data_IF_496315967751
#
_entry.id   IF_496315967751
#
_cell.length_a   1.000
_cell.length_b   1.000
_cell.length_c   1.000
_cell.angle_alpha   90.00
_cell.angle_beta   90.00
_cell.angle_gamma   90.00
#
_symmetry.space_group_name_H-M   'P 1'
#
loop_
_entity.id
_entity.type
_entity.pdbx_description
1 polymer ?
#
# COMPACT_ATOMS: atom_id res chain seq x y z
N UNK A 1 28.61 56.15 -62.04
CA UNK A 1 30.00 56.09 -60.77
C UNK A 1 28.57 55.32 -59.64
N UNK A 2 27.80 55.88 -59.16
CA UNK A 2 26.59 55.49 -57.93
C UNK A 2 26.11 54.59 -58.05
N UNK A 3 25.74 53.82 -59.56
CA UNK A 3 24.74 52.44 -59.42
C UNK A 3 26.13 51.33 -59.61
N UNK A 4 27.78 51.33 -60.14
CA UNK A 4 28.22 50.24 -60.13
C UNK A 4 28.71 50.33 -58.35
N UNK A 5 28.70 51.14 -57.62
CA UNK A 5 29.24 51.38 -56.43
C UNK A 5 28.10 50.73 -55.16
N UNK A 6 26.87 51.10 -55.87
CA UNK A 6 25.46 50.52 -54.92
C UNK A 6 25.83 48.67 -55.11
N UNK A 7 25.68 48.63 -56.96
CA UNK A 7 25.68 46.76 -56.94
C UNK A 7 27.10 46.42 -56.20
N UNK A 8 28.13 46.70 -56.36
CA UNK A 8 29.32 46.24 -55.77
C UNK A 8 29.07 46.05 -53.95
N UNK A 9 28.42 47.35 -53.70
CA UNK A 9 28.20 47.15 -52.13
C UNK A 9 27.10 45.85 -52.03
N UNK A 10 25.77 46.04 -52.67
CA UNK A 10 25.44 44.84 -52.48
C UNK A 10 25.85 43.20 -52.52
N UNK A 11 26.96 42.99 -53.44
CA UNK A 11 27.86 41.92 -53.75
C UNK A 11 28.28 41.53 -52.30
N UNK A 12 28.90 42.38 -52.09
CA UNK A 12 29.54 42.28 -50.69
C UNK A 12 29.17 42.32 -49.62
N UNK A 13 27.90 42.85 -49.53
CA UNK A 13 26.70 42.67 -48.29
C UNK A 13 26.29 40.89 -48.59
N UNK A 14 26.26 40.50 -50.14
CA UNK A 14 25.58 39.16 -50.23
C UNK A 14 26.74 38.24 -50.09
N UNK A 15 27.75 38.55 -49.59
CA UNK A 15 29.13 37.67 -49.73
C UNK A 15 29.09 37.19 -48.20
N UNK A 16 28.82 38.64 -47.63
CA UNK A 16 29.21 38.43 -46.09
C UNK A 16 27.79 37.44 -45.47
N UNK A 17 26.63 37.34 -45.96
CA UNK A 17 26.01 36.26 -45.07
C UNK A 17 26.16 35.05 -45.89
N UNK A 18 27.09 34.61 -46.94
CA UNK A 18 27.07 33.04 -47.21
C UNK A 18 28.02 32.53 -46.08
N UNK A 19 28.88 33.31 -45.32
CA UNK A 19 29.69 33.06 -43.65
C UNK A 19 28.54 32.83 -42.92
N UNK A 20 27.66 31.98 -42.80
CA UNK A 20 26.88 30.66 -42.25
C UNK A 20 27.92 30.58 -41.35
N UNK A 21 27.69 30.62 -39.68
CA UNK A 21 28.51 29.90 -38.97
C UNK A 21 28.69 28.34 -39.34
N UNK A 22 29.37 27.73 -39.96
CA UNK A 22 29.55 26.45 -39.63
C UNK A 22 30.20 26.36 -38.54
N UNK A 23 29.19 26.10 -37.33
CA UNK A 23 29.53 25.61 -35.98
C UNK A 23 30.06 24.11 -36.24
N UNK A 24 31.24 24.45 -36.93
CA UNK A 24 32.68 23.13 -36.64
C UNK A 24 32.63 23.01 -35.15
N UNK A 25 31.95 23.73 -34.11
CA UNK A 25 32.17 22.97 -32.46
C UNK A 25 31.99 22.29 -32.66
N UNK A 26 33.00 21.24 -32.39
CA UNK A 26 32.91 19.53 -32.03
C UNK A 26 31.48 19.15 -31.63
N UNK A 27 30.77 18.84 -31.56
CA UNK A 27 29.18 18.27 -31.30
C UNK A 27 29.48 17.27 -30.37
N UNK A 28 29.26 17.45 -28.81
CA UNK A 28 29.73 15.97 -28.12
C UNK A 28 28.28 15.73 -27.71
N UNK A 29 28.36 14.52 -27.85
CA UNK A 29 26.65 13.35 -27.67
C UNK A 29 27.01 12.84 -26.81
N UNK A 30 26.06 12.66 -26.02
CA UNK A 30 26.26 11.39 -24.91
C UNK A 30 25.75 10.14 -25.94
N UNK A 31 26.68 9.27 -25.91
CA UNK A 31 27.13 8.27 -26.55
C UNK A 31 26.75 6.78 -25.46
N UNK A 32 25.86 7.21 -24.81
CA UNK A 32 25.05 6.27 -23.33
C UNK A 32 25.73 6.27 -22.10
N UNK A 33 25.35 5.16 -21.16
CA UNK A 33 25.91 5.07 -20.01
C UNK A 33 26.44 3.54 -19.43
N UNK A 34 27.43 3.73 -18.72
CA UNK A 34 27.48 2.33 -17.93
C UNK A 34 26.77 2.20 -16.68
N UNK A 35 25.75 1.22 -16.24
CA UNK A 35 25.41 0.81 -15.36
C UNK A 35 25.80 0.46 -14.35
N UNK A 36 25.61 0.77 -13.25
CA UNK A 36 26.39 0.66 -11.88
C UNK A 36 26.13 -0.66 -11.05
N UNK A 37 26.67 -1.27 -10.16
CA UNK A 37 26.46 -2.72 -9.74
C UNK A 37 25.32 -2.10 -8.82
N UNK A 38 24.05 -3.03 -8.36
CA UNK A 38 23.15 -2.89 -7.76
C UNK A 38 23.72 -4.41 -6.07
N UNK A 39 23.96 -3.63 -5.22
CA UNK A 39 24.08 -4.73 -4.07
C UNK A 39 22.57 -4.74 -3.46
N UNK A 40 22.52 -6.36 -2.58
CA UNK A 40 21.84 -6.53 -1.60
C UNK A 40 22.20 -6.59 -0.05
N UNK A 41 21.90 -6.56 0.84
CA UNK A 41 22.05 -6.23 1.83
C UNK A 41 21.38 -8.30 2.98
N UNK A 42 21.04 -8.54 2.30
CA UNK A 42 20.60 -10.59 2.12
C UNK A 42 19.90 -11.06 0.78
N UNK A 43 20.71 -12.17 1.19
CA UNK A 43 20.25 -13.07 -0.23
C UNK A 43 18.97 -14.01 0.29
N UNK A 44 18.04 -13.69 1.58
CA UNK A 44 17.34 -14.77 1.75
C UNK A 44 16.73 -13.97 3.29
N UNK A 45 15.38 -13.60 2.90
CA UNK A 45 14.44 -13.26 4.12
C UNK A 45 13.14 -13.91 4.10
N UNK A 46 12.83 -13.60 5.66
CA UNK A 46 11.87 -14.94 5.97
C UNK A 46 11.12 -13.47 6.12
N UNK A 47 9.76 -13.35 5.87
CA UNK A 47 8.81 -12.00 6.61
C UNK A 47 7.95 -12.93 7.37
N UNK A 48 7.38 -12.03 8.52
CA UNK A 48 6.18 -11.87 9.80
C UNK A 48 5.62 -10.85 10.36
N UNK A 49 4.90 -11.17 10.84
CA UNK A 49 3.71 -9.89 11.19
C UNK A 49 5.23 -9.65 12.32
N UNK A 50 5.97 -9.78 12.62
CA UNK A 50 6.87 -9.66 13.92
C UNK A 50 7.53 -8.52 13.47
N UNK A 51 8.10 -9.04 12.34
CA UNK A 51 9.20 -7.96 11.24
C UNK A 51 9.05 -7.10 10.42
N UNK A 52 7.35 -7.34 10.78
CA UNK A 52 6.43 -6.35 9.59
C UNK A 52 7.21 -4.44 9.45
N UNK A 53 7.60 -4.26 10.68
CA UNK A 53 8.11 -2.80 10.87
C UNK A 53 9.46 -2.43 10.90
N UNK A 54 10.44 -3.65 10.90
CA UNK A 54 11.68 -4.02 10.63
C UNK A 54 12.56 -3.78 8.97
N UNK A 55 12.97 -3.07 8.84
CA UNK A 55 14.14 -2.71 7.77
C UNK A 55 14.67 -4.53 7.39
N UNK A 56 14.35 -5.38 6.77
CA UNK A 56 14.55 -6.70 6.67
C UNK A 56 15.24 -6.45 5.37
N UNK A 57 15.25 -5.61 3.98
CA UNK A 57 16.14 -5.50 2.97
C UNK A 57 16.69 -4.51 2.51
N UNK A 58 17.79 -4.21 2.58
CA UNK A 58 18.19 -2.39 1.86
C UNK A 58 19.08 -3.29 0.34
N UNK A 59 18.55 -2.15 -0.31
CA UNK A 59 19.58 -2.31 -1.37
C UNK A 59 20.32 -0.70 -1.74
N UNK A 60 21.53 -1.18 -2.78
CA UNK A 60 22.57 0.17 -2.43
C UNK A 60 23.03 -0.29 -4.30
N UNK A 61 23.43 1.24 -4.81
CA UNK A 61 23.79 1.08 -6.30
C UNK A 61 24.60 2.79 -6.09
N UNK A 62 25.18 2.47 -6.44
CA UNK A 62 26.06 3.91 -7.67
C UNK A 62 25.34 4.23 -8.32
N UNK A 63 25.30 5.96 -8.82
CA UNK A 63 25.52 6.13 -10.01
C UNK A 63 25.91 5.44 -11.66
N UNK A 64 25.10 5.79 -12.30
CA UNK A 64 25.64 4.78 -13.58
C UNK A 64 26.95 5.97 -14.17
N UNK A 65 27.94 5.72 -14.59
CA UNK A 65 28.17 6.53 -15.48
C UNK A 65 28.36 6.82 -17.15
N UNK A 66 28.25 8.26 -16.91
CA UNK A 66 27.91 8.58 -18.20
C UNK A 66 29.35 8.56 -19.47
N UNK A 67 28.92 8.07 -20.45
CA UNK A 67 29.59 8.02 -21.66
C UNK A 67 29.44 9.07 -22.42
N UNK A 68 30.50 10.02 -22.65
CA UNK A 68 30.72 11.16 -23.83
C UNK A 68 31.23 10.36 -24.88
N UNK A 69 31.11 11.31 -25.95
CA UNK A 69 31.99 10.72 -27.25
C UNK A 69 32.82 11.74 -27.30
N UNK A 70 33.70 12.51 -26.51
CA UNK A 70 35.04 13.21 -26.19
C UNK A 70 35.27 12.43 -24.44
N UNK A 71 36.33 12.13 -23.97
CA UNK A 71 36.05 11.35 -22.76
C UNK A 71 37.01 12.65 -21.53
N UNK A 72 37.43 13.54 -22.71
CA UNK A 72 37.91 14.48 -21.95
C UNK A 72 36.60 15.93 -21.25
N UNK A 73 35.68 15.38 -21.72
CA UNK A 73 34.41 16.54 -21.33
C UNK A 73 33.54 15.86 -20.76
N UNK A 74 32.94 15.83 -19.41
CA UNK A 74 32.33 14.86 -18.98
C UNK A 74 30.45 15.70 -19.28
N UNK A 75 30.37 14.44 -19.87
CA UNK A 75 28.53 14.76 -19.98
C UNK A 75 27.85 14.89 -18.43
N UNK A 76 27.40 16.10 -18.84
CA UNK A 76 25.74 16.27 -17.83
C UNK A 76 24.83 15.62 -17.31
N UNK A 77 24.34 15.42 -16.05
CA UNK A 77 23.71 14.53 -15.45
C UNK A 77 22.56 14.37 -15.03
N UNK A 78 22.27 16.13 -15.66
CA UNK A 78 20.82 16.80 -15.78
C UNK A 78 19.63 16.35 -16.19
N UNK A 79 19.20 15.63 -16.46
CA UNK A 79 18.17 13.77 -17.40
C UNK A 79 17.90 13.24 -16.92
N UNK A 80 19.09 11.94 -15.98
CA UNK A 80 19.12 11.30 -15.55
C UNK A 80 18.13 10.60 -14.86
N UNK A 81 16.91 9.93 -14.88
CA UNK A 81 15.72 9.33 -14.30
C UNK A 81 16.38 7.44 -13.91
N UNK A 82 16.07 7.52 -12.71
CA UNK A 82 16.77 5.97 -11.91
C UNK A 82 15.59 5.19 -11.68
N UNK A 83 15.36 4.08 -11.85
CA UNK A 83 13.89 3.36 -10.92
C UNK A 83 14.76 2.31 -10.55
N UNK A 84 14.14 2.00 -9.50
CA UNK A 84 14.60 0.56 -9.10
C UNK A 84 12.92 -0.70 -9.38
N UNK A 85 13.65 -1.65 -10.21
CA UNK A 85 12.74 -2.86 -10.50
C UNK A 85 12.45 -3.90 -9.93
N UNK A 86 11.71 -4.88 -9.47
CA UNK A 86 11.54 -5.65 -8.41
C UNK A 86 10.37 -6.43 -9.73
N UNK A 87 11.39 -7.82 -9.66
CA UNK A 87 10.80 -8.81 -10.33
C UNK A 87 9.93 -10.98 -9.84
N UNK A 88 8.99 -11.34 -10.39
CA UNK A 88 8.91 -12.57 -9.69
C UNK A 88 10.28 -13.63 -10.64
N UNK A 89 10.32 -12.90 -12.04
CA UNK A 89 10.81 -13.39 -13.03
C UNK A 89 12.32 -12.79 -13.54
N UNK A 90 13.27 -13.30 -13.25
CA UNK A 90 15.02 -13.19 -13.58
C UNK A 90 14.77 -12.28 -15.04
N UNK A 91 13.91 -12.44 -15.96
CA UNK A 91 13.54 -11.43 -17.06
C UNK A 91 12.78 -10.44 -17.41
N UNK A 92 12.62 -10.25 -15.86
CA UNK A 92 11.73 -8.93 -15.94
C UNK A 92 10.55 -8.66 -16.67
N UNK A 93 9.84 -9.72 -16.96
CA UNK A 93 8.22 -10.00 -18.06
C UNK A 93 6.99 -9.11 -17.32
N UNK A 94 7.27 -9.06 -16.13
CA UNK A 94 6.23 -8.36 -15.04
C UNK A 94 7.25 -7.32 -14.36
N UNK A 95 7.15 -6.26 -13.82
CA UNK A 95 8.42 -5.58 -12.77
C UNK A 95 7.49 -4.45 -12.27
N UNK A 96 7.21 -4.70 -10.80
CA UNK A 96 7.23 -3.56 -10.10
C UNK A 96 8.17 -2.41 -10.29
N UNK A 97 7.94 -1.08 -10.45
CA UNK A 97 8.62 0.07 -10.10
C UNK A 97 8.94 1.20 -9.57
N UNK A 98 9.92 1.19 -8.95
CA UNK A 98 9.96 2.47 -8.21
C UNK A 98 11.25 3.29 -8.38
N UNK A 99 10.24 4.92 -8.63
CA UNK A 99 11.08 6.18 -8.90
C UNK A 99 12.14 6.26 -7.85
N UNK A 100 13.19 6.24 -7.52
CA UNK A 100 14.23 6.18 -6.77
C UNK A 100 15.13 8.07 -6.92
N UNK A 101 15.47 8.65 -6.06
CA UNK A 101 16.07 10.13 -6.03
C UNK A 101 17.94 9.51 -5.27
N UNK A 102 17.47 8.67 -4.32
CA UNK A 102 18.73 8.35 -3.58
C UNK A 102 19.60 7.42 -4.14
N UNK A 103 20.58 6.93 -3.77
CA UNK A 103 21.21 6.03 -4.04
C UNK A 103 21.11 4.06 -3.27
N UNK A 104 20.25 4.36 -2.50
CA UNK A 104 19.44 3.12 -1.83
C UNK A 104 18.27 3.06 -1.61
N UNK A 105 17.65 1.96 -1.02
CA UNK A 105 16.30 1.94 -0.97
C UNK A 105 15.94 0.84 0.21
N UNK A 106 15.40 1.02 1.02
CA UNK A 106 15.19 0.28 2.56
C UNK A 106 13.40 -0.49 2.19
N UNK A 107 13.77 -1.89 2.29
CA UNK A 107 12.49 -1.83 2.74
C UNK A 107 11.67 -2.50 3.74
N UNK A 108 11.12 -2.44 4.23
CA UNK A 108 10.67 -2.84 5.16
C UNK A 108 9.86 -4.15 5.33
N UNK A 109 9.31 -5.06 6.44
CA UNK A 109 9.05 -6.37 6.44
C UNK A 109 7.63 -6.44 5.40
N UNK A 110 6.70 -5.73 6.15
CA UNK A 110 5.68 -4.89 5.11
C UNK A 110 5.65 -4.55 4.10
N UNK A 111 6.63 -3.58 3.43
CA UNK A 111 6.28 -3.04 1.99
C UNK A 111 6.95 -4.66 1.29
N UNK A 112 8.32 -5.39 1.79
CA UNK A 112 8.46 -6.24 0.93
C UNK A 112 7.86 -7.44 0.98
N UNK A 113 7.10 -7.94 1.37
CA UNK A 113 5.68 -9.08 1.90
C UNK A 113 4.28 -7.96 0.94
N UNK A 114 4.12 -6.80 0.70
CA UNK A 114 3.51 -6.14 -0.23
C UNK A 114 3.72 -6.49 -1.50
N UNK A 115 5.29 -6.07 -1.85
CA UNK A 115 6.01 -6.21 -3.29
C UNK A 115 5.89 -7.37 -3.86
N UNK A 116 6.21 -8.54 -2.90
CA UNK A 116 5.80 -10.12 -3.01
C UNK A 116 4.99 -10.56 -3.61
N UNK A 117 3.66 -10.32 -2.61
CA UNK A 117 2.16 -10.83 -2.93
C UNK A 117 1.79 -9.55 -4.61
N UNK A 118 1.89 -8.32 -4.44
CA UNK A 118 1.93 -7.94 -5.77
C UNK A 118 2.32 -8.62 -6.84
N UNK A 119 3.80 -9.09 -6.70
CA UNK A 119 4.60 -9.41 -8.22
C UNK A 119 3.88 -11.28 -8.29
N UNK A 120 2.82 -11.68 -7.27
CA UNK A 120 2.26 -13.18 -7.52
C UNK A 120 2.88 -14.37 -6.57
N UNK A 121 4.37 -13.91 -5.72
CA UNK A 121 4.41 -14.72 -4.99
C UNK A 121 3.62 -15.33 -3.74
N UNK A 122 3.78 -16.79 -3.67
CA UNK A 122 2.59 -17.29 -2.59
C UNK A 122 3.21 -17.56 -1.34
N UNK A 123 1.95 -17.10 -0.24
CA UNK A 123 2.39 -16.96 1.16
C UNK A 123 3.48 -18.57 1.93
N UNK A 124 4.52 -17.79 2.68
CA UNK A 124 4.73 -19.39 3.07
C UNK A 124 5.67 -19.96 2.21
N UNK A 125 5.62 -19.89 0.88
CA UNK A 125 7.18 -20.62 0.07
C UNK A 125 8.14 -19.55 0.01
N UNK A 126 9.34 -20.48 -0.24
CA UNK A 126 11.04 -19.74 -0.37
C UNK A 126 10.52 -19.21 -1.91
N UNK A 127 10.59 -18.31 -2.36
CA UNK A 127 10.45 -17.77 -3.97
C UNK A 127 11.26 -16.98 -4.11
N UNK A 128 12.12 -16.54 -5.28
CA UNK A 128 13.39 -15.76 -5.66
C UNK A 128 12.25 -14.47 -6.50
N UNK A 129 12.81 -13.34 -5.16
CA UNK A 129 12.27 -11.99 -6.63
C UNK A 129 14.16 -11.28 -6.72
N UNK A 130 13.70 -11.07 -8.31
CA UNK A 130 14.83 -10.07 -8.58
C UNK A 130 14.49 -8.93 -8.75
N UNK A 131 15.64 -8.14 -8.52
CA UNK A 131 15.85 -6.45 -8.77
C UNK A 131 17.13 -6.09 -9.39
N UNK A 132 16.76 -5.07 -10.29
CA UNK A 132 17.78 -4.10 -10.70
C UNK A 132 17.42 -2.78 -11.15
N UNK A 133 18.59 -2.08 -11.06
CA UNK A 133 18.49 -0.45 -11.19
C UNK A 133 18.69 -0.19 -12.96
N UNK A 134 17.35 0.58 -13.45
CA UNK A 134 17.05 1.18 -14.89
C UNK A 134 17.61 2.54 -15.02
N UNK A 135 18.21 3.22 -15.59
CA UNK A 135 18.85 4.09 -15.58
C UNK A 135 18.58 4.45 -17.42
N UNK A 136 17.80 5.84 -17.05
CA UNK A 136 17.14 6.46 -18.38
C UNK A 136 17.46 7.93 -18.49
N UNK A 137 18.11 8.20 -19.86
CA UNK A 137 18.16 9.66 -20.31
C UNK A 137 17.51 10.50 -21.44
N UNK A 138 16.81 10.96 -20.85
CA UNK A 138 15.60 11.05 -22.73
C UNK A 138 14.75 10.30 -22.74
N UNK A 139 14.31 10.20 -24.33
CA UNK A 139 13.52 9.47 -24.76
C UNK A 139 14.11 8.50 -26.10
N UNK A 140 15.42 9.42 -26.31
CA UNK A 140 15.70 8.94 -27.23
C UNK A 140 16.98 7.89 -27.16
N UNK A 141 17.74 7.72 -26.07
CA UNK A 141 18.77 6.62 -25.56
C UNK A 141 17.99 5.40 -25.05
N UNK A 142 18.52 4.22 -25.08
CA UNK A 142 17.84 3.24 -24.37
C UNK A 142 18.58 3.20 -23.33
N UNK A 143 17.46 2.68 -22.53
CA UNK A 143 17.94 1.98 -20.80
C UNK A 143 19.18 1.28 -20.59
N UNK A 144 19.81 1.75 -19.35
CA UNK A 144 20.65 1.03 -19.17
C UNK A 144 20.35 0.32 -17.65
N UNK A 145 20.97 -1.04 -17.60
CA UNK A 145 20.23 -1.86 -16.58
C UNK A 145 21.65 -2.33 -15.60
N UNK A 146 21.34 -2.42 -14.39
CA UNK A 146 22.66 -3.19 -13.58
C UNK A 146 22.44 -4.44 -13.76
N UNK A 147 23.54 -5.22 -13.22
CA UNK A 147 23.03 -6.65 -12.60
C UNK A 147 22.11 -6.57 -11.79
N UNK A 148 21.68 -7.72 -12.07
CA UNK A 148 20.43 -8.50 -11.79
C UNK A 148 20.52 -9.05 -10.09
N UNK A 149 19.93 -8.65 -9.13
CA UNK A 149 20.21 -9.13 -7.45
C UNK A 149 19.34 -10.13 -7.47
N UNK A 150 19.58 -11.10 -6.82
CA UNK A 150 18.49 -12.37 -6.67
C UNK A 150 18.15 -12.14 -4.98
N UNK A 151 17.12 -12.47 -4.77
CA UNK A 151 16.67 -12.33 -3.28
C UNK A 151 15.82 -13.20 -2.83
N UNK A 152 15.99 -14.25 -2.19
CA UNK A 152 14.61 -15.31 -1.81
C UNK A 152 13.69 -14.67 -0.95
N UNK A 153 12.50 -14.62 -0.93
CA UNK A 153 11.60 -14.25 -0.34
C UNK A 153 10.70 -15.26 0.29
N UNK A 154 10.34 -15.01 1.20
CA UNK A 154 8.88 -16.15 2.15
C UNK A 154 8.65 -15.37 2.63
N UNK A 155 7.53 -14.93 1.65
CA UNK A 155 6.13 -13.96 1.77
C UNK A 155 5.09 -14.28 2.86
N UNK A 156 4.53 -13.72 3.82
CA UNK A 156 3.55 -14.33 5.10
C UNK A 156 1.99 -13.86 4.54
N UNK A 157 1.10 -14.30 4.71
CA UNK A 157 -0.40 -14.17 4.48
C UNK A 157 -0.66 -13.18 5.48
N UNK A 158 -1.39 -11.96 5.80
CA UNK A 158 -2.20 -11.99 6.94
C UNK A 158 -3.74 -12.61 6.62
N UNK A 159 -3.94 -12.95 8.26
CA UNK A 159 -5.05 -13.70 8.14
C UNK A 159 -6.16 -12.39 8.91
N UNK A 160 -6.97 -12.12 7.43
CA UNK A 160 -7.80 -11.36 7.51
C UNK A 160 -9.19 -11.64 7.65
N UNK A 161 -9.15 -13.23 8.29
CA UNK A 161 -10.82 -13.73 8.71
C UNK A 161 -11.51 -13.40 10.06
N UNK A 162 -10.74 -12.44 10.93
CA UNK A 162 -11.40 -11.53 11.90
C UNK A 162 -10.60 -10.80 12.50
N UNK A 163 -10.73 -9.48 13.30
CA UNK A 163 -10.32 -8.52 13.83
C UNK A 163 -10.43 -8.81 15.28
N UNK A 164 -9.80 -8.50 16.03
CA UNK A 164 -9.71 -8.89 17.50
C UNK A 164 -10.82 -7.34 17.54
N UNK A 165 -11.54 -7.02 18.56
CA UNK A 165 -12.19 -6.19 19.62
C UNK A 165 -11.48 -5.71 20.85
N UNK A 166 -10.10 -4.83 21.01
CA UNK A 166 -9.67 -4.85 22.36
C UNK A 166 -10.87 -3.34 23.15
N UNK A 167 -10.44 -3.75 24.54
CA UNK A 167 -10.63 -2.57 25.64
C UNK A 167 -10.46 -0.96 25.11
N UNK A 168 -10.85 -0.15 25.83
CA UNK A 168 -9.98 1.26 25.90
C UNK A 168 -8.57 0.95 25.93
N UNK A 169 -7.49 -0.15 26.47
CA UNK A 169 -6.20 0.51 27.38
C UNK A 169 -5.89 -0.79 26.20
N UNK A 170 -5.91 -0.84 25.58
CA UNK A 170 -5.73 -2.05 24.20
C UNK A 170 -5.07 -3.47 24.55
N UNK A 171 -5.16 -3.88 26.30
CA UNK A 171 -4.84 -5.20 26.59
C UNK A 171 -5.57 -6.28 26.82
N UNK A 172 -6.95 -6.10 26.78
CA UNK A 172 -7.94 -7.05 26.77
C UNK A 172 -8.31 -7.35 24.96
N UNK A 173 -8.80 -8.40 25.14
CA UNK A 173 -9.58 -8.81 23.70
C UNK A 173 -11.38 -9.02 24.46
N UNK A 174 -12.30 -8.56 23.63
CA UNK A 174 -13.15 -8.49 24.25
C UNK A 174 -14.46 -9.29 23.49
N UNK A 175 -13.95 -9.14 22.21
CA UNK A 175 -14.75 -10.25 21.22
C UNK A 175 -13.99 -10.12 20.03
N UNK A 176 -14.64 -10.91 18.71
CA UNK A 176 -14.43 -10.93 17.36
C UNK A 176 -14.92 -10.37 16.45
N UNK A 177 -15.02 -9.74 15.76
CA UNK A 177 -15.73 -9.16 14.30
C UNK A 177 -14.79 -10.36 13.28
N UNK A 178 -15.25 -11.07 12.01
CA UNK A 178 -15.26 -12.24 11.32
C UNK A 178 -15.79 -11.52 9.87
N UNK A 179 -14.20 -12.06 8.82
CA UNK A 179 -14.58 -11.39 7.35
C UNK A 179 -14.72 -13.01 7.23
N UNK A 180 -15.67 -13.46 6.47
CA UNK A 180 -15.80 -14.53 5.78
C UNK A 180 -15.27 -14.38 4.40
N UNK A 181 -14.92 -13.54 3.94
CA UNK A 181 -14.11 -13.84 2.38
C UNK A 181 -12.77 -12.76 2.58
N UNK A 182 -12.36 -12.97 3.77
CA UNK A 182 -11.13 -12.35 4.12
C UNK A 182 -10.89 -11.42 3.38
N UNK A 183 -11.37 -10.02 3.51
CA UNK A 183 -11.42 -8.93 2.74
C UNK A 183 -11.18 -7.66 3.07
N UNK A 184 -11.14 -7.79 4.57
CA UNK A 184 -11.10 -5.85 5.43
C UNK A 184 -12.56 -5.65 5.76
N UNK A 185 -13.54 -6.61 5.59
CA UNK A 185 -15.41 -6.18 6.05
C UNK A 185 -15.54 -7.11 6.90
N UNK A 186 -15.06 -7.02 8.18
CA UNK A 186 -15.37 -7.75 9.51
C UNK A 186 -16.99 -7.12 9.95
N UNK A 187 -18.22 -8.38 10.00
CA UNK A 187 -19.48 -8.34 10.79
C UNK A 187 -19.26 -9.18 11.97
N UNK A 188 -20.45 -8.98 12.86
CA UNK A 188 -20.66 -9.26 14.00
C UNK A 188 -21.42 -9.11 14.79
N UNK A 189 -21.57 -9.46 16.22
CA UNK A 189 -22.46 -9.16 17.40
C UNK A 189 -21.54 -9.12 18.39
N UNK A 190 -21.87 -7.66 18.82
CA UNK A 190 -21.25 -7.33 19.84
C UNK A 190 -21.92 -6.53 21.04
N UNK A 191 -21.50 -6.51 22.45
CA UNK A 191 -22.19 -5.88 23.71
C UNK A 191 -21.33 -4.31 24.14
N UNK A 192 -22.30 -3.80 23.73
CA UNK A 192 -22.00 -2.35 24.46
C UNK A 192 -22.57 -1.82 25.04
N UNK A 193 -22.21 -1.20 26.56
CA UNK A 193 -22.54 -0.68 27.68
C UNK A 193 -22.43 1.27 26.81
N UNK A 194 -23.75 1.89 27.72
CA UNK A 194 -23.26 3.31 27.64
C UNK A 194 -21.66 3.85 27.58
N UNK A 195 -21.04 4.55 26.71
CA UNK A 195 -20.29 5.03 26.39
C UNK A 195 -18.83 4.23 26.60
N UNK A 196 -19.59 2.91 25.88
CA UNK A 196 -18.25 1.89 25.78
C UNK A 196 -17.12 2.39 24.79
N UNK A 197 -15.89 1.75 25.07
CA UNK A 197 -14.58 2.50 24.45
C UNK A 197 -13.91 1.09 24.26
N UNK A 198 -13.76 1.26 22.51
CA UNK A 198 -13.10 0.38 22.50
C UNK A 198 -12.03 0.23 21.15
N UNK A 199 -11.06 -0.52 20.40
CA UNK A 199 -10.45 -0.64 19.39
C UNK A 199 -10.62 -1.66 18.19
N UNK A 200 -10.52 -1.12 17.00
CA UNK A 200 -10.35 -2.79 16.37
C UNK A 200 -8.79 -2.96 15.92
N UNK A 201 -8.21 -4.53 15.98
CA UNK A 201 -6.96 -4.79 15.90
C UNK A 201 -6.52 -6.10 14.63
N UNK A 202 -6.35 -5.74 13.49
CA UNK A 202 -5.94 -6.15 12.64
C UNK A 202 -4.84 -7.76 13.19
N UNK A 203 -4.49 -8.84 12.35
CA UNK A 203 -4.17 -9.67 12.28
C UNK A 203 -2.10 -9.28 12.30
N UNK A 204 -1.95 -8.38 11.49
CA UNK A 204 -0.77 -7.96 11.28
C UNK A 204 -0.92 -6.77 11.97
N UNK A 205 -1.36 -6.75 13.27
CA UNK A 205 -1.31 -5.69 14.05
C UNK A 205 -1.89 -3.87 14.24
N UNK A 206 -2.15 -3.64 13.36
CA UNK A 206 -2.91 -2.58 12.66
C UNK A 206 -3.99 -2.44 13.52
N UNK A 207 -3.62 -0.55 14.16
CA UNK A 207 -5.14 -0.59 15.28
C UNK A 207 -6.19 0.55 14.48
N UNK A 208 -7.28 -0.12 14.57
CA UNK A 208 -8.13 1.29 14.11
C UNK A 208 -8.85 1.66 15.53
N UNK A 209 -9.13 3.16 15.15
CA UNK A 209 -9.58 3.72 15.92
C UNK A 209 -10.85 4.91 14.70
N UNK A 210 -11.22 5.68 15.72
CA UNK A 210 -12.12 7.23 15.00
C UNK A 210 -11.01 7.74 14.60
N UNK A 211 -11.39 8.57 13.75
CA UNK A 211 -11.43 9.91 13.23
C UNK A 211 -12.00 10.88 14.21
N UNK A 212 -10.83 11.46 15.20
CA UNK A 212 -11.37 12.70 16.03
C UNK A 212 -11.95 12.05 17.39
N UNK A 213 -12.29 13.21 18.26
CA UNK A 213 -13.02 12.76 19.22
C UNK A 213 -14.76 12.50 19.34
N UNK A 214 -15.04 12.43 18.31
CA UNK A 214 -16.63 12.36 17.71
C UNK A 214 -16.70 10.97 17.56
N UNK A 215 -17.48 10.39 18.81
CA UNK A 215 -18.10 9.41 18.74
C UNK A 215 -19.61 8.89 18.02
N UNK A 216 -19.34 10.18 17.35
CA UNK A 216 -21.18 10.26 16.44
C UNK A 216 -20.31 9.89 14.86
N UNK A 217 -19.02 9.68 14.73
CA UNK A 217 -19.03 10.03 13.44
C UNK A 217 -18.06 8.38 13.54
N UNK A 218 -18.52 7.82 12.89
CA UNK A 218 -18.24 6.12 12.30
C UNK A 218 -16.89 6.11 11.49
N UNK A 219 -16.34 7.07 11.13
CA UNK A 219 -15.00 7.60 9.92
C UNK A 219 -13.59 6.89 10.89
N UNK A 220 -13.08 5.79 10.08
CA UNK A 220 -12.14 5.12 11.24
C UNK A 220 -10.72 5.42 10.53
N UNK A 221 -9.55 5.28 11.46
CA UNK A 221 -8.26 6.12 11.44
C UNK A 221 -7.68 4.90 11.76
N UNK A 222 -6.50 4.32 11.50
CA UNK A 222 -5.42 3.64 11.52
C UNK A 222 -4.06 4.53 12.15
N UNK A 223 -3.96 5.27 12.18
CA UNK A 223 -2.79 6.17 12.10
C UNK A 223 -2.65 6.48 13.90
N UNK A 224 -1.42 7.15 14.56
CA UNK A 224 -1.09 7.42 15.30
C UNK A 224 -2.20 8.59 15.90
N UNK A 225 -2.70 9.33 15.78
CA UNK A 225 -4.05 10.04 15.99
C UNK A 225 -5.44 9.98 16.10
N UNK A 226 -5.72 8.46 15.35
CA UNK A 226 -6.42 7.55 15.53
C UNK A 226 -6.82 7.89 17.52
N UNK A 227 -8.31 8.57 17.68
CA UNK A 227 -9.36 7.81 18.73
C UNK A 227 -10.15 6.60 19.29
N UNK A 228 -10.04 6.27 20.31
CA UNK A 228 -11.10 5.32 20.54
C UNK A 228 -12.53 5.23 20.14
N UNK A 229 -12.47 4.12 19.43
CA UNK A 229 -14.53 4.34 19.09
C UNK A 229 -15.09 4.02 20.27
N UNK A 230 -16.21 5.01 20.46
CA UNK A 230 -16.94 4.78 21.44
C UNK A 230 -18.62 4.78 20.99
N UNK A 231 -19.07 4.19 22.10
CA UNK A 231 -20.78 3.78 21.38
C UNK A 231 -21.19 4.65 22.55
N UNK A 232 -22.00 6.10 22.71
CA UNK A 232 -22.64 6.70 23.46
C UNK A 232 -24.24 6.99 23.16
N UNK A 233 -24.51 5.18 22.93
CA UNK A 233 -26.17 4.86 22.88
C UNK A 233 -26.40 4.22 23.64
N UNK A 234 -27.67 3.27 23.61
CA UNK A 234 -27.78 2.49 24.44
C UNK A 234 -27.22 1.08 25.08
N UNK A 235 -27.35 0.86 25.92
CA UNK A 235 -27.11 -0.40 26.47
C UNK A 235 -27.41 -1.50 25.80
N UNK A 236 -26.65 -2.34 25.13
CA UNK A 236 -27.30 -4.07 24.64
C UNK A 236 -26.35 -3.86 23.59
N UNK A 237 -27.50 -5.32 22.52
CA UNK A 237 -26.58 -5.92 21.63
C UNK A 237 -26.12 -4.82 20.13
N UNK A 238 -25.35 -5.14 19.55
CA UNK A 238 -25.27 -3.73 18.41
C UNK A 238 -24.41 -5.17 16.76
N UNK A 239 -25.37 -5.24 16.18
CA UNK A 239 -25.00 -5.79 14.97
C UNK A 239 -23.87 -4.73 14.23
N UNK A 240 -22.33 -5.22 13.96
CA UNK A 240 -21.23 -3.89 13.91
C UNK A 240 -20.87 -4.70 12.52
N UNK A 241 -20.45 -3.66 11.58
CA UNK A 241 -20.10 -3.89 10.07
C UNK A 241 -19.03 -2.94 10.18
N UNK A 242 -17.03 -3.26 10.70
CA UNK A 242 -16.18 -2.31 10.46
C UNK A 242 -15.61 -2.73 9.28
N UNK A 243 -15.56 -2.02 8.47
CA UNK A 243 -15.02 -1.95 6.75
C UNK A 243 -13.57 -1.10 6.79
N UNK A 244 -12.53 -2.01 7.05
CA UNK A 244 -10.98 -1.20 7.12
C UNK A 244 -10.85 -0.49 5.49
N UNK A 245 -11.72 -0.81 4.51
CA UNK A 245 -10.95 -0.25 3.46
C UNK A 245 -11.54 1.11 2.91
N UNK A 246 -13.13 1.00 3.46
CA UNK A 246 -13.98 1.94 3.07
C UNK A 246 -13.96 2.81 4.48
N UNK A 247 -13.25 2.65 5.34
CA UNK A 247 -12.27 3.11 7.04
C UNK A 247 -13.67 3.64 7.11
N UNK A 248 -14.92 2.41 7.60
CA UNK A 248 -16.23 2.97 8.39
C UNK A 248 -16.78 2.08 9.28
N UNK A 249 -17.30 2.18 10.06
CA UNK A 249 -18.24 1.51 11.51
C UNK A 249 -19.53 1.63 11.08
N UNK A 250 -19.98 0.72 11.40
CA UNK A 250 -21.91 1.15 11.03
C UNK A 250 -22.45 -0.13 12.43
N UNK A 251 -22.56 -0.03 13.82
CA UNK A 251 -22.96 -0.24 14.37
C UNK A 251 -24.76 0.23 14.53
N UNK A 252 -25.16 -1.46 14.31
CA UNK A 252 -26.68 -1.04 14.39
C UNK A 252 -27.27 -1.72 15.61
N UNK A 253 -27.83 -0.91 16.41
CA UNK A 253 -28.67 -1.30 17.45
C UNK A 253 -29.49 -2.66 17.46
N UNK A 254 -29.71 -3.46 17.97
CA UNK A 254 -31.16 -4.72 17.97
C UNK A 254 -31.22 -4.45 18.96
N UNK A 255 -33.26 -3.94 18.33
CA UNK A 255 -34.13 -3.34 19.32
C UNK A 255 -34.82 -4.78 19.57
N UNK A 256 -35.29 -6.04 19.21
CA UNK A 256 -35.57 -7.07 18.93
C UNK A 256 -35.37 -8.57 18.45
N UNK A 257 -35.25 -9.49 19.08
CA UNK A 257 -35.15 -10.71 18.21
C UNK A 257 -36.46 -11.49 18.58
N UNK A 258 -37.20 -12.32 17.29
CA UNK A 258 -37.71 -13.21 17.37
C UNK A 258 -37.42 -14.57 16.88
N UNK A 259 -37.95 -15.58 17.14
CA UNK A 259 -37.57 -17.02 17.13
C UNK A 259 -38.58 -17.32 16.92
N UNK A 260 -38.75 -18.13 15.06
CA UNK A 260 -40.32 -18.70 14.70
C UNK A 260 -41.41 -17.56 14.53
N UNK A 261 -40.78 -16.59 14.78
CA UNK A 261 -41.60 -15.39 14.74
C UNK A 261 -42.54 -14.73 15.90
N UNK A 262 -41.93 -15.37 17.11
CA UNK A 262 -42.55 -14.94 18.46
C UNK A 262 -41.00 -14.05 19.32
N UNK A 263 -41.95 -13.27 19.69
CA UNK A 263 -40.61 -11.84 20.87
C UNK A 263 -39.73 -13.24 21.70
N UNK A 264 -38.90 -12.88 21.48
CA UNK A 264 -37.72 -13.38 22.64
C UNK A 264 -37.39 -11.96 23.44
N UNK A 265 -36.94 -12.28 24.66
CA UNK A 265 -37.20 -11.33 25.62
C UNK A 265 -35.20 -10.98 26.18
N UNK A 266 -35.27 -10.21 26.13
CA UNK A 266 -33.77 -9.28 26.51
C UNK A 266 -33.38 -9.38 27.98
N UNK A 267 -32.25 -10.24 27.54
CA UNK A 267 -31.73 -10.36 29.49
C UNK A 267 -30.34 -9.93 29.24
N UNK A 268 -30.65 -8.79 30.07
CA UNK A 268 -29.59 -7.34 30.02
C UNK A 268 -28.30 -7.79 31.22
N UNK A 269 -28.74 -8.47 31.96
CA UNK A 269 -27.09 -8.64 32.52
C UNK A 269 -26.15 -9.84 32.06
N UNK A 270 -27.19 -10.71 31.26
CA UNK A 270 -26.13 -11.60 30.19
C UNK A 270 -26.13 -11.04 28.85
N UNK A 271 -26.42 -9.93 28.63
CA UNK A 271 -26.05 -9.48 27.11
C UNK A 271 -26.88 -10.71 26.32
N UNK A 272 -28.08 -10.75 25.90
CA UNK A 272 -28.66 -12.16 25.82
C UNK A 272 -29.83 -12.32 25.32
N UNK A 273 -30.51 -12.90 24.05
CA UNK A 273 -31.72 -12.76 23.72
C UNK A 273 -32.71 -13.84 23.89
N UNK A 274 -33.33 -14.56 24.77
CA UNK A 274 -33.44 -15.43 25.28
C UNK A 274 -35.17 -16.32 24.91
N UNK A 275 -35.25 -17.31 24.68
CA UNK A 275 -36.49 -18.08 24.54
C UNK A 275 -36.60 -18.92 24.53
N UNK A 276 -37.45 -19.66 25.35
CA UNK A 276 -37.62 -21.12 25.76
C UNK A 276 -38.68 -21.61 24.57
N UNK A 277 -38.31 -23.11 23.79
CA UNK A 277 -39.05 -23.39 22.70
C UNK A 277 -38.96 -24.90 22.77
N UNK A 278 -40.56 -25.22 22.61
CA UNK A 278 -40.59 -26.87 22.74
C UNK A 278 -40.72 -27.09 21.08
N UNK A 279 -39.53 -28.39 20.64
CA UNK A 279 -39.58 -28.90 19.15
C UNK A 279 -40.12 -30.02 19.42
N UNK A 280 -41.03 -30.41 18.13
CA UNK A 280 -41.66 -31.58 17.71
C UNK A 280 -40.80 -32.70 17.30
N UNK A 281 -39.64 -32.30 17.12
CA UNK A 281 -38.57 -33.65 16.54
C UNK A 281 -37.27 -33.18 16.59
N UNK A 282 -36.58 -33.94 16.01
CA UNK A 282 -35.14 -33.73 16.08
C UNK A 282 -34.96 -32.93 14.46
N UNK A 283 -33.81 -32.40 14.55
CA UNK A 283 -33.94 -31.45 13.29
C UNK A 283 -34.66 -30.63 12.84
N UNK A 284 -35.78 -29.91 13.95
CA UNK A 284 -36.69 -28.81 13.63
C UNK A 284 -36.24 -27.46 13.49
N UNK A 285 -36.35 -26.72 12.11
CA UNK A 285 -35.32 -25.81 11.47
C UNK A 285 -36.25 -24.91 12.37
N UNK A 286 -35.24 -23.77 13.10
CA UNK A 286 -35.44 -23.05 13.51
C UNK A 286 -35.31 -21.29 12.83
N UNK A 287 -35.97 -20.26 13.04
CA UNK A 287 -35.49 -18.79 12.24
C UNK A 287 -35.28 -18.06 13.29
N UNK A 288 -34.38 -17.00 13.01
CA UNK A 288 -34.09 -16.24 14.07
C UNK A 288 -34.25 -14.93 12.83
N UNK A 289 -34.91 -13.54 13.60
CA UNK A 289 -35.27 -12.65 12.72
C UNK A 289 -34.70 -11.31 13.68
N UNK A 290 -33.84 -10.81 13.83
CA UNK A 290 -33.19 -9.69 14.51
C UNK A 290 -33.46 -7.95 13.86
N UNK A 291 -34.44 -7.57 14.53
CA UNK A 291 -34.83 -6.08 14.05
C UNK A 291 -33.58 -5.08 14.42
N UNK A 292 -33.26 -4.65 14.18
CA UNK A 292 -32.23 -2.97 14.28
C UNK A 292 -32.68 -1.93 14.15
N UNK A 293 -32.02 -1.06 14.07
CA UNK A 293 -31.93 0.56 14.53
C UNK A 293 -30.53 0.64 13.76
N UNK A 294 -30.27 1.39 12.84
CA UNK A 294 -28.73 2.46 12.70
C UNK A 294 -28.82 3.28 13.94
N UNK A 295 -27.65 3.55 14.66
CA UNK A 295 -27.09 4.29 15.62
C UNK A 295 -27.85 5.52 15.02
N UNK A 296 -28.63 6.39 14.90
CA UNK A 296 -28.83 7.85 14.45
C UNK A 296 -28.50 8.79 15.36
N UNK A 297 -27.59 10.10 15.23
CA UNK A 297 -27.29 11.18 15.74
C UNK A 297 -28.59 11.62 16.43
#
# INVERSE_FOLDING_TARGET
>A
MKKIFRNLMMLLCALTALVSCDESGDKIYLDGFKASDLMASASDVKLSVDNSKDVVLSLAWQNPTLLSSDETKPAGSGVLKTYLQASASENFTSEKEYTVTDLSKAFTGADLNAAAKDLGLSPDVSSPLYFRIKSQMGANLDAAYSNVCQVKVTPYLIDMSYINILNEKKDQVLTKLYSPNSDGVYSGYMNASSWFHIWGKENDGTIWGNVGQDGHVYEMDNTESAWNIWFPGQTGIYYTVLDTKAKELKPTYIKSMQLNGEDMTYDAPNYAWTKVITTAADNTPISIVATGAEYSK
#
